data_IF_282276492039
#
_entry.id   IF_282276492039
#
_cell.length_a   1.000
_cell.length_b   1.000
_cell.length_c   1.000
_cell.angle_alpha   90.00
_cell.angle_beta   90.00
_cell.angle_gamma   90.00
#
_symmetry.space_group_name_H-M   'P 1'
#
loop_
_entity.id
_entity.type
_entity.pdbx_description
1 polymer ?
#
# COMPACT_ATOMS: atom_id res chain seq x y z
N UNK A 1 -8.27 -12.08 -10.49
CA UNK A 1 -7.30 -12.43 -9.46
C UNK A 1 -6.81 -13.82 -9.69
N UNK A 2 -5.34 -13.93 -9.55
CA UNK A 2 -4.63 -15.11 -10.13
C UNK A 2 -4.43 -15.89 -8.68
N UNK A 3 -4.95 -17.58 -8.88
CA UNK A 3 -4.37 -18.40 -7.90
C UNK A 3 -3.07 -19.08 -7.51
N UNK A 4 -2.44 -18.33 -8.71
CA UNK A 4 -1.34 -18.52 -9.17
C UNK A 4 -0.48 -17.37 -9.13
N UNK A 5 0.06 -16.90 -8.59
CA UNK A 5 0.79 -15.29 -9.06
C UNK A 5 2.02 -15.56 -9.64
N UNK A 6 2.36 -14.83 -11.00
CA UNK A 6 4.01 -15.29 -11.17
C UNK A 6 4.29 -13.90 -12.05
N UNK A 7 5.28 -13.56 -10.87
CA UNK A 7 5.72 -11.78 -10.51
C UNK A 7 7.20 -12.15 -10.90
N UNK A 8 7.94 -11.91 -11.91
CA UNK A 8 9.52 -11.99 -11.88
C UNK A 8 9.43 -10.78 -11.15
N UNK A 9 9.64 -9.59 -10.88
CA UNK A 9 10.04 -8.53 -10.81
C UNK A 9 8.58 -7.68 -10.30
N UNK A 10 7.84 -8.25 -9.32
CA UNK A 10 6.57 -7.60 -8.73
C UNK A 10 6.39 -6.11 -8.59
N UNK A 11 7.37 -5.36 -8.04
CA UNK A 11 7.46 -3.96 -8.39
C UNK A 11 7.64 -3.40 -9.72
N UNK A 12 8.25 -4.02 -10.21
CA UNK A 12 8.95 -3.37 -11.73
C UNK A 12 7.11 -3.38 -12.15
N UNK A 13 6.52 -4.77 -12.64
CA UNK A 13 5.86 -5.00 -13.37
C UNK A 13 4.08 -4.29 -12.57
N UNK A 14 4.22 -4.19 -11.46
CA UNK A 14 2.85 -3.47 -10.78
C UNK A 14 3.26 -1.87 -11.30
N UNK A 15 4.64 -1.59 -11.10
CA UNK A 15 4.99 0.28 -11.48
C UNK A 15 4.53 -0.23 -13.23
N UNK A 16 4.91 -0.46 -13.81
CA UNK A 16 4.60 -0.97 -15.70
C UNK A 16 3.09 -0.65 -15.80
N UNK A 17 2.68 -1.51 -15.13
CA UNK A 17 1.11 -1.50 -15.37
C UNK A 17 0.19 -0.63 -14.71
N UNK A 18 0.31 0.04 -13.81
CA UNK A 18 -0.13 1.37 -12.95
C UNK A 18 -0.01 2.77 -14.01
N UNK A 19 1.32 3.05 -14.14
CA UNK A 19 1.69 3.94 -15.39
C UNK A 19 0.79 3.83 -16.52
N UNK A 20 0.83 2.69 -17.05
CA UNK A 20 -0.43 2.39 -18.36
C UNK A 20 -1.23 2.98 -18.04
N UNK A 21 -2.25 2.31 -16.85
CA UNK A 21 -3.27 2.79 -16.48
C UNK A 21 -3.21 4.12 -16.76
N UNK A 22 -2.55 4.70 -15.74
CA UNK A 22 -2.52 6.80 -15.88
C UNK A 22 -2.68 6.86 -17.25
N UNK A 23 -1.78 6.88 -18.08
CA UNK A 23 -1.37 7.21 -19.11
C UNK A 23 -3.28 6.96 -19.72
N UNK A 24 -3.57 5.84 -19.79
CA UNK A 24 -5.13 5.26 -20.42
C UNK A 24 -6.10 6.66 -19.29
N UNK A 25 -6.22 7.00 -18.27
CA UNK A 25 -6.88 8.04 -18.02
C UNK A 25 -6.45 9.33 -18.42
N UNK A 26 -5.71 9.68 -18.34
CA UNK A 26 -5.31 10.65 -18.91
C UNK A 26 -5.84 11.16 -20.04
N UNK A 27 -5.63 9.82 -21.32
CA UNK A 27 -5.84 9.79 -23.08
C UNK A 27 -7.32 10.24 -22.75
N UNK A 28 -8.22 9.74 -21.92
CA UNK A 28 -10.04 9.73 -21.51
C UNK A 28 -10.40 10.65 -20.67
N UNK A 29 -9.67 12.03 -20.70
CA UNK A 29 -9.78 13.11 -20.26
C UNK A 29 -10.08 13.20 -18.85
N UNK A 30 -9.72 12.25 -17.91
CA UNK A 30 -9.67 12.28 -16.72
C UNK A 30 -8.36 12.94 -16.19
N UNK A 31 -8.26 14.40 -15.45
CA UNK A 31 -7.42 14.92 -15.01
C UNK A 31 -6.52 14.74 -14.02
N UNK A 32 -5.33 14.45 -13.99
CA UNK A 32 -4.38 14.28 -13.20
C UNK A 32 -4.33 14.68 -11.80
N UNK A 33 -4.77 15.57 -11.12
CA UNK A 33 -5.04 15.83 -9.65
C UNK A 33 -5.91 14.90 -9.31
N UNK A 34 -7.02 14.06 -9.88
CA UNK A 34 -7.58 13.54 -9.78
C UNK A 34 -7.50 12.03 -9.39
N UNK A 35 -6.52 11.58 -9.13
CA UNK A 35 -5.67 10.21 -9.80
C UNK A 35 -4.80 9.72 -8.48
N UNK A 36 -5.17 8.44 -7.93
CA UNK A 36 -4.52 8.14 -6.66
C UNK A 36 -4.26 6.81 -7.17
N UNK A 37 -2.80 6.44 -7.03
CA UNK A 37 -2.59 4.89 -7.48
C UNK A 37 -2.45 3.69 -5.91
N UNK A 38 -2.67 2.43 -6.62
CA UNK A 38 -3.07 1.53 -5.35
C UNK A 38 -3.00 0.45 -5.98
N UNK A 39 -1.39 -0.09 -5.26
CA UNK A 39 -0.52 -1.27 -6.18
C UNK A 39 -1.02 -2.45 -5.65
N UNK A 40 -2.17 -2.82 -5.15
CA UNK A 40 -3.32 -3.70 -5.13
C UNK A 40 -2.40 -4.69 -3.99
N UNK A 41 -2.06 -4.50 -2.44
CA UNK A 41 -1.82 -5.59 -2.01
C UNK A 41 -2.61 -6.68 -1.93
N UNK A 42 -2.56 -7.97 -1.12
CA UNK A 42 -3.30 -8.62 -1.34
C UNK A 42 -3.59 -9.76 -2.51
N UNK A 43 -4.31 -8.53 -3.60
CA UNK A 43 -4.72 -9.39 -4.75
C UNK A 43 -3.83 -10.15 -5.51
N UNK A 44 -4.20 -11.52 -5.98
CA UNK A 44 -3.15 -12.41 -7.00
C UNK A 44 -1.76 -12.16 -6.05
N UNK A 45 -1.03 -12.15 -5.43
CA UNK A 45 0.16 -11.93 -4.70
C UNK A 45 0.71 -13.03 -3.79
N UNK A 46 1.80 -13.23 -3.76
CA UNK A 46 2.41 -14.48 -2.55
C UNK A 46 2.64 -13.09 -1.52
N UNK A 47 3.14 -14.43 -0.10
CA UNK A 47 3.36 -13.04 0.56
C UNK A 47 4.65 -12.39 0.44
N UNK A 48 5.63 -12.86 -0.50
CA UNK A 48 6.84 -12.37 -0.64
C UNK A 48 6.55 -10.83 -1.66
N UNK A 49 5.50 -11.17 -2.29
CA UNK A 49 5.26 -9.85 -3.57
C UNK A 49 4.46 -8.92 -2.04
N UNK A 50 3.86 -9.07 -1.80
CA UNK A 50 3.16 -8.34 -0.53
C UNK A 50 3.84 -7.38 0.14
N UNK A 51 5.18 -7.80 0.36
CA UNK A 51 6.09 -7.15 1.73
C UNK A 51 7.13 -5.96 0.45
N UNK A 52 6.99 -7.34 -0.75
CA UNK A 52 7.99 -6.02 -1.97
C UNK A 52 7.19 -4.85 -1.90
N UNK A 53 6.50 -4.77 -2.03
CA UNK A 53 5.64 -3.74 -3.00
C UNK A 53 5.31 -3.21 -1.62
N UNK A 54 5.32 -2.98 -0.36
CA UNK A 54 5.30 -2.45 1.14
C UNK A 54 6.18 -1.66 0.90
N UNK A 55 7.76 -2.47 1.07
CA UNK A 55 9.04 -2.05 1.12
C UNK A 55 9.30 -0.61 0.19
N UNK A 56 8.86 -0.74 -1.22
CA UNK A 56 9.02 -0.26 -1.89
C UNK A 56 7.94 0.73 -2.20
N UNK A 57 6.92 1.21 -1.92
CA UNK A 57 5.74 1.94 -1.58
C UNK A 57 6.44 3.15 -2.63
N UNK A 58 7.29 4.09 -1.84
CA UNK A 58 7.95 5.06 -2.57
C UNK A 58 8.00 5.73 -4.29
N UNK A 59 8.45 4.17 -4.58
CA UNK A 59 8.52 4.27 -6.01
C UNK A 59 7.38 4.77 -6.82
N UNK A 60 6.41 4.25 -6.63
CA UNK A 60 4.91 4.18 -7.27
C UNK A 60 4.63 6.49 -6.96
N UNK A 61 5.22 6.76 -5.85
CA UNK A 61 5.26 8.36 -6.33
C UNK A 61 5.00 9.05 -6.81
N UNK A 62 6.04 8.33 -7.97
CA UNK A 62 6.74 8.73 -9.49
C UNK A 62 5.46 8.95 -9.92
N UNK A 63 4.41 7.80 -10.37
CA UNK A 63 2.79 8.11 -10.78
C UNK A 63 2.28 8.91 -10.59
N UNK A 64 1.78 8.98 -9.51
CA UNK A 64 0.84 10.10 -8.48
C UNK A 64 0.87 9.86 -6.79
N UNK A 65 0.00 10.52 -6.54
CA UNK A 65 -0.36 9.91 -5.13
C UNK A 65 -0.54 8.24 -4.91
N UNK A 66 0.10 7.94 -3.58
CA UNK A 66 -0.14 6.24 -3.32
C UNK A 66 -1.39 6.24 -1.75
N UNK A 67 -2.06 5.27 -2.59
CA UNK A 67 -3.26 4.88 -1.64
C UNK A 67 -2.61 3.34 -1.27
N UNK A 68 -2.67 2.88 0.10
CA UNK A 68 -2.28 1.24 0.55
C UNK A 68 -3.96 1.05 1.07
N UNK A 69 -3.44 -0.17 0.85
CA UNK A 69 -5.26 -1.09 1.34
C UNK A 69 -4.93 -2.31 1.96
N UNK A 70 -3.99 -2.41 3.19
CA UNK A 70 -3.37 -3.48 4.09
C UNK A 70 -3.94 -3.90 5.10
N UNK A 71 -4.72 -3.35 5.31
CA UNK A 71 -5.92 -3.64 6.47
C UNK A 71 -6.74 -4.59 6.54
N UNK A 72 -6.21 -5.65 7.95
CA UNK A 72 -6.64 -7.45 8.37
C UNK A 72 -6.67 -7.77 6.84
N UNK A 73 -5.36 -8.05 5.97
CA UNK A 73 -5.36 -8.61 4.99
C UNK A 73 -4.79 -10.02 4.95
N UNK A 74 -4.58 -10.85 4.28
CA UNK A 74 -4.03 -12.60 5.10
C UNK A 74 -2.92 -12.04 5.13
N UNK A 75 -1.54 -11.66 4.63
CA UNK A 75 -0.25 -11.50 4.73
C UNK A 75 -0.22 -11.05 6.25
N UNK A 76 -0.94 -10.39 6.78
CA UNK A 76 -0.86 -9.39 7.76
C UNK A 76 -0.97 -11.38 9.09
N UNK A 77 -1.87 -11.40 9.40
CA UNK A 77 -2.43 -12.85 9.67
C UNK A 77 -1.26 -14.07 9.74
N UNK A 78 -0.82 -14.05 8.40
CA UNK A 78 0.82 -15.01 8.22
C UNK A 78 1.99 -15.00 9.30
N UNK A 79 2.54 -13.51 9.22
CA UNK A 79 3.27 -13.20 9.42
C UNK A 79 2.78 -12.54 11.19
N UNK A 80 1.89 -12.33 12.02
CA UNK A 80 1.63 -12.01 13.51
C UNK A 80 1.51 -13.39 14.06
N UNK A 81 1.21 -14.32 13.29
CA UNK A 81 0.74 -15.48 14.25
C UNK A 81 0.08 -15.75 15.44
N UNK A 82 -1.02 -14.61 14.53
CA UNK A 82 -2.57 -14.61 15.59
C UNK A 82 -3.71 -14.05 14.85
N UNK A 83 -4.91 -14.75 15.33
CA UNK A 83 -5.85 -14.42 14.14
C UNK A 83 -6.47 -13.39 14.49
N UNK A 84 -6.16 -12.56 15.97
CA UNK A 84 -6.18 -10.94 15.79
C UNK A 84 -5.20 -10.23 14.98
N UNK A 85 -5.69 -9.46 13.53
CA UNK A 85 -4.99 -8.90 12.56
C UNK A 85 -4.80 -6.78 13.22
N UNK A 86 -5.35 -6.41 14.47
CA UNK A 86 -5.65 -5.39 14.54
C UNK A 86 -4.15 -4.69 15.03
N UNK A 87 -3.24 -5.54 15.46
CA UNK A 87 -1.48 -4.67 15.62
C UNK A 87 -0.77 -4.86 14.44
N UNK A 88 -0.91 -5.58 13.87
CA UNK A 88 -0.39 -5.85 12.63
C UNK A 88 -1.05 -4.98 11.39
N UNK A 89 -2.47 -5.08 11.28
CA UNK A 89 -2.73 -3.55 10.69
C UNK A 89 -2.18 -2.37 10.65
N UNK A 90 -2.13 -2.19 12.06
CA UNK A 90 -1.44 -0.84 12.32
C UNK A 90 -0.08 -0.53 12.05
N UNK A 91 0.69 -1.85 12.56
CA UNK A 91 2.24 -2.10 11.65
C UNK A 91 2.43 -1.30 10.28
N UNK A 92 1.19 -2.13 9.60
CA UNK A 92 1.20 -2.10 8.06
C UNK A 92 0.74 -0.54 7.51
N UNK A 93 -0.26 -0.09 8.33
CA UNK A 93 -0.28 1.52 8.08
C UNK A 93 1.35 2.58 8.20
N UNK A 94 1.56 2.39 9.39
CA UNK A 94 2.05 3.01 9.73
C UNK A 94 4.06 3.11 8.74
N UNK A 95 4.30 1.55 9.00
CA UNK A 95 5.41 1.30 7.68
C UNK A 95 5.05 1.93 6.50
N UNK A 96 3.58 1.64 5.88
CA UNK A 96 3.54 2.13 4.52
C UNK A 96 3.31 3.79 4.43
N UNK A 97 2.96 4.35 5.51
CA UNK A 97 2.97 6.09 5.63
C UNK A 97 4.64 6.39 5.61
N UNK A 98 6.01 5.62 6.38
CA UNK A 98 7.12 5.96 6.58
C UNK A 98 7.56 5.34 4.92
N UNK A 99 6.73 4.52 3.91
CA UNK A 99 7.43 4.24 2.77
C UNK A 99 7.13 4.87 1.81
N UNK A 100 6.54 5.88 1.82
CA UNK A 100 5.64 6.80 0.99
C UNK A 100 4.03 7.09 -0.01
N UNK A 101 3.02 6.18 1.35
CA UNK A 101 1.97 6.13 1.11
C UNK A 101 1.23 7.62 1.47
N UNK A 102 0.22 8.22 0.90
CA UNK A 102 -0.08 9.68 1.30
C UNK A 102 -1.23 9.06 1.43
N UNK A 103 -2.05 7.87 1.63
CA UNK A 103 -3.55 7.93 2.27
C UNK A 103 -3.08 6.52 2.81
N UNK A 104 -4.18 6.04 3.22
CA UNK A 104 -4.05 4.30 4.18
C UNK A 104 -5.55 3.83 3.60
N UNK A 105 -6.07 3.12 3.63
CA UNK A 105 -7.84 2.51 3.70
C UNK A 105 -7.45 1.22 4.52
N UNK A 106 -8.02 1.81 5.80
CA UNK A 106 -8.26 0.71 7.01
C UNK A 106 -9.20 1.04 7.67
N UNK A 107 -9.60 -0.32 8.38
CA UNK A 107 -10.73 -0.74 9.21
C UNK A 107 -11.16 0.26 10.60
N UNK A 108 -9.88 0.17 11.64
CA UNK A 108 -9.87 0.52 12.62
C UNK A 108 -9.50 2.08 12.57
N UNK A 109 -9.91 3.10 12.32
CA UNK A 109 -9.96 4.40 11.73
C UNK A 109 -9.30 5.40 12.51
N UNK A 110 -10.17 5.53 14.35
CA UNK A 110 -9.51 5.99 15.19
C UNK A 110 -8.39 5.72 15.67
N UNK A 111 -8.25 4.33 15.61
CA UNK A 111 -7.02 3.53 16.21
C UNK A 111 -5.64 4.07 15.58
N UNK A 112 -5.92 3.89 14.23
CA UNK A 112 -4.87 4.17 13.47
C UNK A 112 -4.76 5.28 13.24
N UNK A 113 -5.45 6.45 13.06
CA UNK A 113 -5.07 8.18 13.75
C UNK A 113 -4.53 8.21 14.55
N UNK A 114 -4.74 7.62 15.78
CA UNK A 114 -3.89 8.11 17.13
C UNK A 114 -2.79 7.36 16.92
N UNK A 115 -2.36 5.69 16.07
CA UNK A 115 -0.76 5.65 16.03
C UNK A 115 -0.32 6.94 14.95
N UNK A 116 -0.95 7.27 13.83
CA UNK A 116 -0.32 8.16 13.14
C UNK A 116 0.36 9.96 14.01
N UNK A 117 -0.66 10.01 14.53
CA UNK A 117 -0.23 11.29 15.71
C UNK A 117 1.45 10.86 16.33
N UNK A 118 1.02 10.00 17.12
CA UNK A 118 2.10 9.72 18.20
C UNK A 118 3.33 9.56 16.43
N UNK A 119 3.20 8.49 15.88
CA UNK A 119 4.87 8.28 15.05
C UNK A 119 4.85 9.56 14.40
N UNK A 120 3.84 10.53 13.81
CA UNK A 120 4.20 11.79 12.84
C UNK A 120 4.84 12.62 14.25
N UNK A 121 4.45 13.05 15.63
CA UNK A 121 5.06 13.68 16.36
C UNK A 121 6.60 13.35 16.58
N UNK A 122 6.74 12.08 16.47
CA UNK A 122 7.91 11.19 16.85
C UNK A 122 9.21 11.68 15.95
N UNK A 123 8.58 11.77 14.64
CA UNK A 123 9.43 11.74 13.29
C UNK A 123 9.87 13.61 13.55
N UNK A 124 8.52 14.60 14.03
CA UNK A 124 8.68 15.88 13.63
C UNK A 124 10.03 16.20 14.80
N UNK A 125 10.11 15.40 15.74
CA UNK A 125 10.97 16.07 16.86
C UNK A 125 12.53 15.80 16.49
N UNK A 126 12.84 14.91 15.39
CA UNK A 126 14.41 15.68 14.98
C UNK A 126 14.95 16.56 14.55
#
# INVERSE_FOLDING_TARGET
>A
MQDKPDYGDVVSEVFSYLAGRLEACLDNGIAREKIMVDPGIGFGKTLEHNLALMAHLGRFSEIGPVLLGASRKRFIGALGEAPDRAAGSLAAAIAGAANGANMVRVHDVGATRQAFRVFQAIQNAR
#
